data_IF_770552679939
#
_entry.id   IF_770552679939
#
_cell.length_a   1.000
_cell.length_b   1.000
_cell.length_c   1.000
_cell.angle_alpha   90.00
_cell.angle_beta   90.00
_cell.angle_gamma   90.00
#
_symmetry.space_group_name_H-M   'P 1'
#
loop_
_entity.id
_entity.type
_entity.pdbx_description
1 polymer ?
#
# COMPACT_ATOMS: atom_id res chain seq x y z
N UNK A 1 41.41 -0.72 36.13
CA UNK A 1 40.05 -0.62 35.75
C UNK A 1 39.17 -2.20 35.85
N UNK A 2 39.09 -2.25 37.36
CA UNK A 2 38.97 -3.89 37.73
C UNK A 2 37.72 -3.87 38.92
N UNK A 3 36.85 -3.03 38.93
CA UNK A 3 35.80 -2.62 40.11
C UNK A 3 34.68 -3.17 39.81
N UNK A 4 34.10 -4.10 40.77
CA UNK A 4 32.14 -4.37 40.85
C UNK A 4 31.71 -3.45 40.06
N UNK A 5 31.80 -2.16 40.53
CA UNK A 5 30.78 -0.93 40.25
C UNK A 5 31.13 -0.98 39.13
N UNK A 6 32.04 -0.64 38.26
CA UNK A 6 32.59 -0.29 37.10
C UNK A 6 31.36 -1.54 36.10
N UNK A 7 31.34 -3.11 36.30
CA UNK A 7 30.50 -3.75 35.81
C UNK A 7 29.40 -3.60 36.02
N UNK A 8 28.86 -3.21 36.91
CA UNK A 8 27.41 -3.08 37.39
C UNK A 8 26.59 -2.06 36.45
N UNK A 9 27.72 -1.40 36.38
CA UNK A 9 27.50 0.58 35.49
C UNK A 9 27.16 0.37 33.93
N UNK A 10 28.31 -0.93 33.29
CA UNK A 10 28.49 -1.24 32.34
C UNK A 10 27.33 -1.97 31.81
N UNK A 11 27.18 -3.07 32.58
CA UNK A 11 26.40 -3.74 32.83
C UNK A 11 24.38 -3.01 32.37
N UNK A 12 24.34 -2.05 33.75
CA UNK A 12 23.39 -1.83 33.76
C UNK A 12 23.26 -0.62 32.55
N UNK A 13 23.71 0.25 32.34
CA UNK A 13 24.07 1.18 30.96
C UNK A 13 23.96 0.35 29.58
N UNK A 14 24.27 -1.20 29.29
CA UNK A 14 24.35 -1.74 28.13
C UNK A 14 22.61 -2.12 28.04
N UNK A 15 21.94 -2.55 29.17
CA UNK A 15 20.54 -2.76 29.35
C UNK A 15 19.34 -1.60 29.14
N UNK A 16 19.72 -0.54 29.81
CA UNK A 16 19.02 0.67 29.69
C UNK A 16 19.31 1.06 28.09
N UNK A 17 20.59 1.06 27.31
CA UNK A 17 20.40 1.24 26.02
C UNK A 17 19.85 0.51 24.93
N UNK A 18 19.60 -1.10 25.41
CA UNK A 18 18.80 -2.21 24.71
C UNK A 18 17.94 -1.83 24.76
N UNK A 19 16.97 -1.76 26.12
CA UNK A 19 15.74 -1.25 26.22
C UNK A 19 15.16 0.25 26.04
N UNK A 20 16.33 1.17 25.76
CA UNK A 20 15.84 2.34 25.05
C UNK A 20 15.55 2.05 23.59
N UNK A 21 16.29 1.57 22.74
CA UNK A 21 16.23 1.06 21.39
C UNK A 21 14.68 0.16 21.20
N UNK A 22 14.77 -0.69 21.89
CA UNK A 22 13.66 -1.40 21.51
C UNK A 22 12.47 -0.95 21.97
N UNK A 23 12.10 0.09 22.94
CA UNK A 23 10.91 1.02 23.43
C UNK A 23 10.49 2.14 22.39
N UNK A 24 11.80 2.69 21.54
CA UNK A 24 11.83 3.50 20.64
C UNK A 24 11.03 3.25 19.08
N UNK A 25 11.51 1.88 18.85
CA UNK A 25 11.03 0.77 17.82
C UNK A 25 9.88 0.56 17.83
N UNK A 26 9.37 -0.09 19.02
CA UNK A 26 8.18 -0.12 19.29
C UNK A 26 7.19 1.09 18.95
N UNK A 27 7.49 2.04 19.80
CA UNK A 27 6.77 3.59 19.30
C UNK A 27 6.78 3.82 17.98
N UNK A 28 7.73 3.78 17.16
CA UNK A 28 7.83 3.79 15.68
C UNK A 28 7.26 2.90 15.10
N UNK A 29 6.45 2.14 15.18
CA UNK A 29 5.99 0.56 14.45
C UNK A 29 4.80 0.57 14.63
N UNK A 30 4.62 1.27 15.81
CA UNK A 30 2.73 1.46 16.43
C UNK A 30 2.26 2.51 15.06
N UNK A 31 2.61 3.51 14.59
CA UNK A 31 2.63 4.72 13.60
C UNK A 31 2.56 3.73 12.47
N UNK A 32 3.16 2.59 12.02
CA UNK A 32 2.85 2.16 10.63
C UNK A 32 1.76 1.58 10.03
N UNK A 33 1.23 1.58 9.62
CA UNK A 33 0.04 1.22 8.56
C UNK A 33 -0.13 0.03 8.92
N UNK A 34 -1.74 -0.10 10.11
CA UNK A 34 -1.90 -1.21 10.71
C UNK A 34 -2.59 -2.39 9.30
N UNK A 35 -2.05 -3.52 10.09
CA UNK A 35 -2.56 -4.87 8.72
C UNK A 35 -3.50 -4.96 8.15
N UNK A 36 -4.74 -4.41 8.32
CA UNK A 36 -5.70 -4.06 7.83
C UNK A 36 -5.59 -3.26 6.34
N UNK A 37 -4.98 -2.23 7.11
CA UNK A 37 -4.59 -0.73 5.84
C UNK A 37 -4.17 -1.83 4.91
N UNK A 38 -2.61 -2.79 5.17
CA UNK A 38 -2.26 -3.07 3.54
C UNK A 38 -3.12 -4.74 3.48
N UNK A 39 -3.81 -5.20 4.12
CA UNK A 39 -4.78 -5.90 3.56
C UNK A 39 -5.44 -5.30 2.72
N UNK A 40 -6.39 -4.12 2.70
CA UNK A 40 -7.15 -3.53 1.59
C UNK A 40 -6.54 -2.85 0.61
N UNK A 41 -5.11 -3.68 0.39
CA UNK A 41 -4.43 -3.54 -1.12
C UNK A 41 -5.09 -3.86 -2.32
N UNK A 42 -5.86 -4.66 -1.85
CA UNK A 42 -6.62 -5.19 -3.06
C UNK A 42 -8.16 -5.53 -3.14
N UNK A 43 -8.29 -4.84 -4.03
CA UNK A 43 -10.22 -5.03 -4.20
C UNK A 43 -10.21 -5.66 -5.79
N UNK A 44 -11.54 -6.57 -5.71
CA UNK A 44 -11.95 -6.66 -6.78
C UNK A 44 -13.23 -5.94 -7.37
N UNK A 45 -13.28 -5.70 -8.83
CA UNK A 45 -14.08 -4.69 -9.52
C UNK A 45 -15.04 -5.89 -9.94
N UNK A 46 -16.13 -5.79 -10.19
CA UNK A 46 -16.80 -6.83 -11.13
C UNK A 46 -17.22 -5.95 -12.31
N UNK A 47 -16.73 -5.87 -13.55
CA UNK A 47 -16.59 -6.07 -14.99
C UNK A 47 -18.08 -5.68 -15.66
N UNK A 48 -19.06 -6.68 -15.35
CA UNK A 48 -20.16 -7.22 -15.95
C UNK A 48 -20.95 -5.84 -16.04
N UNK A 49 -21.34 -5.12 -15.62
CA UNK A 49 -22.11 -3.87 -15.49
C UNK A 49 -21.43 -2.92 -16.43
N UNK A 50 -19.73 -2.99 -16.98
CA UNK A 50 -19.13 -2.08 -17.46
C UNK A 50 -19.74 -1.50 -18.91
N UNK A 51 -20.39 -0.39 -19.04
CA UNK A 51 -20.91 0.23 -20.40
C UNK A 51 -19.65 0.72 -21.37
N UNK A 52 -19.54 0.50 -22.64
CA UNK A 52 -18.69 0.62 -23.26
C UNK A 52 -18.58 2.54 -23.36
N UNK A 53 -17.41 2.82 -23.51
CA UNK A 53 -17.52 4.19 -23.52
C UNK A 53 -17.74 5.16 -22.22
N UNK A 54 -18.34 4.52 -21.15
CA UNK A 54 -18.26 5.62 -20.17
C UNK A 54 -16.93 5.39 -19.24
N UNK A 55 -16.93 6.03 -18.38
CA UNK A 55 -16.08 6.23 -17.16
C UNK A 55 -16.62 5.61 -16.06
N UNK A 56 -16.27 4.36 -15.56
CA UNK A 56 -16.74 4.05 -14.00
C UNK A 56 -15.32 4.21 -12.94
N UNK A 57 -16.08 4.98 -12.25
CA UNK A 57 -14.90 5.58 -10.84
C UNK A 57 -15.63 4.88 -9.44
N UNK A 58 -14.77 3.86 -9.22
CA UNK A 58 -14.36 3.08 -8.55
C UNK A 58 -13.15 3.74 -7.15
N UNK A 59 -13.74 3.46 -6.07
CA UNK A 59 -13.09 3.92 -4.71
C UNK A 59 -12.01 2.68 -4.56
N UNK A 60 -10.71 3.09 -4.45
CA UNK A 60 -9.72 1.83 -4.36
C UNK A 60 -8.66 2.36 -3.49
N UNK A 61 -8.22 1.87 -2.03
CA UNK A 61 -7.46 2.48 -1.06
C UNK A 61 -7.75 4.28 -0.50
N UNK A 62 -9.33 4.72 -0.58
CA UNK A 62 -9.36 5.81 -0.68
C UNK A 62 -9.54 7.24 -1.72
N UNK A 63 -8.58 6.51 -2.89
CA UNK A 63 -8.53 7.41 -4.41
C UNK A 63 -9.26 6.67 -5.28
N UNK A 64 -9.58 7.94 -6.25
CA UNK A 64 -10.09 7.50 -7.43
C UNK A 64 -9.69 6.43 -8.19
N UNK A 65 -10.31 5.55 -8.72
CA UNK A 65 -9.87 4.89 -9.92
C UNK A 65 -10.83 5.09 -11.15
N UNK A 66 -10.17 4.87 -12.73
CA UNK A 66 -10.93 5.17 -13.56
C UNK A 66 -10.48 3.31 -13.98
N UNK A 67 -11.91 3.11 -14.63
CA UNK A 67 -12.28 1.87 -15.41
C UNK A 67 -12.63 2.16 -16.65
N UNK A 68 -11.94 1.94 -18.15
CA UNK A 68 -12.84 2.17 -18.91
C UNK A 68 -12.61 1.43 -19.85
N UNK A 69 -14.11 0.73 -20.05
CA UNK A 69 -14.65 -0.07 -21.24
C UNK A 69 -14.15 0.66 -22.90
N UNK A 70 -13.38 -0.02 -23.46
CA UNK A 70 -12.54 1.06 -24.92
C UNK A 70 -13.62 0.30 -25.82
N UNK A 71 -14.31 0.71 -26.52
CA UNK A 71 -15.11 0.40 -27.63
C UNK A 71 -13.96 0.03 -28.87
N UNK A 72 -14.66 -0.88 -29.91
CA UNK A 72 -13.57 -1.71 -31.03
C UNK A 72 -12.71 -0.68 -31.48
N UNK A 73 -13.42 0.74 -31.68
CA UNK A 73 -13.36 2.04 -32.79
C UNK A 73 -11.84 2.40 -32.48
N UNK A 74 -11.51 2.25 -30.84
CA UNK A 74 -10.47 2.76 -30.05
C UNK A 74 -9.09 2.74 -30.34
N UNK A 75 -8.26 3.44 -30.50
CA UNK A 75 -7.11 2.87 -30.71
C UNK A 75 -6.57 2.18 -29.79
N UNK A 76 -6.02 0.78 -30.17
CA UNK A 76 -5.29 0.01 -29.25
C UNK A 76 -4.18 0.75 -28.61
N UNK A 77 -3.82 0.71 -27.58
CA UNK A 77 -2.51 1.28 -26.08
C UNK A 77 -1.99 -0.09 -26.11
N UNK A 78 -0.45 -0.36 -25.36
CA UNK A 78 -0.11 -1.08 -24.91
C UNK A 78 -0.20 -1.66 -23.62
N UNK A 79 -0.45 -0.66 -23.23
CA UNK A 79 -1.37 -0.76 -21.70
C UNK A 79 -2.53 -0.56 -21.13
N UNK A 80 -3.51 -1.32 -22.53
CA UNK A 80 -4.90 -1.57 -22.53
C UNK A 80 -5.06 -3.02 -21.52
N UNK A 81 -5.63 -3.47 -20.61
CA UNK A 81 -6.17 -4.53 -19.83
C UNK A 81 -7.00 -5.68 -20.57
N UNK A 82 -6.46 -6.67 -21.20
CA UNK A 82 -7.38 -7.22 -21.62
C UNK A 82 -7.83 -8.19 -20.65
N UNK A 83 -9.55 -8.53 -20.79
CA UNK A 83 -10.20 -9.30 -20.36
C UNK A 83 -11.25 -9.78 -20.96
N UNK A 84 -10.93 -11.26 -21.26
CA UNK A 84 -11.72 -12.26 -22.61
C UNK A 84 -10.96 -11.48 -23.56
N UNK A 85 -12.39 -10.81 -24.47
CA UNK A 85 -12.25 -10.19 -25.79
C UNK A 85 -12.34 -8.75 -25.36
N UNK A 86 -12.39 -8.25 -24.36
CA UNK A 86 -12.59 -6.47 -24.08
C UNK A 86 -11.63 -5.85 -23.62
N UNK A 87 -11.23 -4.60 -23.92
CA UNK A 87 -10.05 -3.89 -23.89
C UNK A 87 -10.50 -2.94 -23.07
N UNK A 88 -9.95 -2.96 -21.71
CA UNK A 88 -10.01 -1.86 -20.22
C UNK A 88 -8.63 -1.36 -20.51
N UNK A 89 -8.93 0.09 -20.27
CA UNK A 89 -7.98 1.42 -19.42
C UNK A 89 -8.12 1.10 -18.21
N UNK A 90 -7.92 1.46 -17.78
CA UNK A 90 -7.00 1.44 -15.96
C UNK A 90 -6.79 2.34 -15.33
N UNK A 91 -6.45 3.61 -14.72
CA UNK A 91 -5.53 3.79 -14.56
C UNK A 91 -6.08 4.80 -13.00
N UNK A 92 -5.04 5.22 -11.82
CA UNK A 92 -5.39 6.10 -10.84
C UNK A 92 -5.81 7.44 -11.14
N UNK A 93 -6.89 7.65 -10.95
CA UNK A 93 -7.82 9.47 -10.84
C UNK A 93 -6.82 10.32 -9.96
N UNK A 94 -5.79 10.40 -9.83
CA UNK A 94 -4.72 11.60 -9.27
C UNK A 94 -3.81 11.69 -10.72
N UNK A 95 -3.79 12.89 -10.79
CA UNK A 95 -3.12 13.89 -11.86
C UNK A 95 -1.30 14.15 -10.99
N UNK A 96 -0.62 13.42 -11.85
CA UNK A 96 0.69 13.61 -11.33
C UNK A 96 1.25 14.84 -11.21
#
# INVERSE_FOLDING_TARGET
MSSRRDFMGMALGGFTALGGLGALYAMKKSWDPLPSVKAAGFTTVDLSSAVENKLAVEKWRGKPIFILKKSADMPKDDRDVIVGSDRFFMAIGLCT
#
